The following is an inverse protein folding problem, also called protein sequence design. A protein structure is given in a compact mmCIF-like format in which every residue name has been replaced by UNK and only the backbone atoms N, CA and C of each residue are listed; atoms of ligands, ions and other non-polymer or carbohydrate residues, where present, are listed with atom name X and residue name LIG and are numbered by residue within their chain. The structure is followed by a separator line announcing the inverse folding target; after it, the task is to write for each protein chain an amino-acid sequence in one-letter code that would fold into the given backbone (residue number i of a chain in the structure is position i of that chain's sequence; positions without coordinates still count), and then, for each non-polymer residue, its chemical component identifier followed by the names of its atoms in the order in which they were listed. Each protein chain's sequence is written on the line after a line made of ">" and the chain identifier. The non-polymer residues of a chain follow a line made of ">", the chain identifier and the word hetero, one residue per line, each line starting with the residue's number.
data_IF_211705745186
#
_entry.id   IF_211705745186
#
_cell.length_a   1.000
_cell.length_b   1.000
_cell.length_c   1.000
_cell.angle_alpha   90.00
_cell.angle_beta   90.00
_cell.angle_gamma   90.00
#
_symmetry.space_group_name_H-M   'P 1'
#
loop_
_entity.id
_entity.type
_entity.pdbx_description
1 polymer ?
#
# COMPACT_ATOMS: atom_id res chain seq x y z
N UNK A 1 3.06 -6.07 -23.83
CA UNK A 1 1.50 -6.41 -23.75
C UNK A 1 1.72 -7.50 -22.24
N UNK A 2 1.50 -6.87 -21.09
CA UNK A 2 1.46 -7.92 -19.82
C UNK A 2 -0.48 -8.48 -20.06
N UNK A 3 -0.27 -9.51 -20.34
CA UNK A 3 -1.93 -10.02 -20.48
C UNK A 3 -1.96 -10.95 -18.97
N UNK A 4 -2.59 -9.61 -18.04
CA UNK A 4 -3.00 -9.50 -17.03
C UNK A 4 -4.24 -10.48 -16.98
N UNK A 5 -3.59 -12.01 -16.19
CA UNK A 5 -4.23 -13.07 -16.06
C UNK A 5 -5.56 -12.55 -15.17
N UNK A 6 -6.71 -12.48 -15.88
CA UNK A 6 -7.36 -12.09 -14.74
C UNK A 6 -7.90 -13.10 -13.70
N UNK A 7 -7.59 -13.20 -12.73
CA UNK A 7 -8.00 -14.63 -11.65
C UNK A 7 -8.95 -13.39 -10.82
N UNK A 8 -10.12 -14.69 -11.03
CA UNK A 8 -10.88 -14.73 -10.05
C UNK A 8 -11.34 -14.81 -9.21
N UNK A 9 -11.69 -14.41 -7.93
CA UNK A 9 -12.40 -14.24 -6.70
C UNK A 9 -11.96 -15.54 -6.16
N UNK A 10 -12.74 -16.84 -6.67
CA UNK A 10 -12.91 -18.56 -6.59
C UNK A 10 -11.46 -18.36 -6.53
N UNK A 11 -10.62 -18.48 -7.40
CA UNK A 11 -8.93 -19.26 -7.32
C UNK A 11 -8.21 -18.39 -6.59
N UNK A 12 -8.57 -17.18 -6.50
CA UNK A 12 -7.18 -16.32 -5.70
C UNK A 12 -7.20 -16.72 -4.27
N UNK A 13 -8.84 -17.03 -3.56
CA UNK A 13 -9.65 -17.97 -2.19
C UNK A 13 -8.43 -19.49 -2.56
N UNK A 14 -9.11 -19.98 -3.19
CA UNK A 14 -8.29 -21.02 -3.35
C UNK A 14 -6.82 -21.48 -3.41
N UNK A 15 -6.06 -21.01 -3.88
CA UNK A 15 -4.73 -20.62 -4.00
C UNK A 15 -4.45 -20.27 -2.32
N UNK A 16 -4.64 -19.20 -1.99
CA UNK A 16 -4.60 -18.53 -0.64
C UNK A 16 -4.52 -19.69 0.94
N UNK A 17 -5.70 -20.29 0.47
CA UNK A 17 -6.25 -21.82 1.34
C UNK A 17 -5.16 -23.09 0.63
N UNK A 18 -4.62 -22.71 -0.37
CA UNK A 18 -3.93 -24.36 -0.83
C UNK A 18 -2.57 -23.63 -0.01
N UNK A 19 -1.47 -22.59 -0.01
CA UNK A 19 -0.58 -22.06 0.23
C UNK A 19 -0.49 -21.22 1.41
N UNK A 20 -1.51 -20.94 2.13
CA UNK A 20 -1.61 -20.03 3.14
C UNK A 20 -0.87 -20.69 4.54
N UNK A 21 -0.45 -19.83 5.27
CA UNK A 21 -0.57 -20.74 6.80
C UNK A 21 -1.77 -20.36 7.82
N UNK A 22 -2.94 -20.08 7.11
CA UNK A 22 -4.30 -19.85 7.87
C UNK A 22 -4.52 -19.47 9.30
N UNK A 23 -3.11 -18.40 9.13
CA UNK A 23 -2.79 -17.30 10.28
C UNK A 23 -4.38 -16.22 10.76
N UNK A 24 -5.13 -15.85 9.24
CA UNK A 24 -6.32 -15.31 9.16
C UNK A 24 -7.50 -16.06 8.74
N UNK A 25 -8.57 -15.53 9.22
CA UNK A 25 -10.08 -16.29 8.13
C UNK A 25 -10.37 -14.81 7.73
N UNK A 26 -10.24 -14.19 6.08
CA UNK A 26 -10.42 -12.90 5.81
C UNK A 26 -11.92 -13.39 5.45
N UNK A 27 -13.07 -11.79 4.94
CA UNK A 27 -13.81 -12.08 4.15
C UNK A 27 -13.96 -13.02 3.27
N UNK A 28 -14.86 -13.68 2.32
CA UNK A 28 -14.55 -14.34 0.65
C UNK A 28 -14.84 -13.14 0.28
N UNK A 29 -14.18 -11.90 -0.18
CA UNK A 29 -13.82 -10.78 -0.93
C UNK A 29 -12.46 -10.44 -1.68
N UNK A 30 -12.62 -10.99 -2.53
CA UNK A 30 -10.78 -10.72 -3.09
C UNK A 30 -10.86 -9.22 -3.77
N UNK A 31 -10.03 -8.16 -3.35
CA UNK A 31 -10.01 -6.94 -3.81
C UNK A 31 -9.19 -6.65 -4.69
N UNK A 32 -8.94 -5.84 -6.13
CA UNK A 32 -8.17 -6.23 -7.30
C UNK A 32 -8.36 -5.12 -7.36
N UNK A 33 -8.84 -3.67 -7.11
CA UNK A 33 -8.66 -2.73 -7.89
C UNK A 33 -9.18 -1.27 -6.78
N UNK A 34 -8.57 -0.57 -6.35
CA UNK A 34 -8.95 0.74 -5.52
C UNK A 34 -8.32 1.97 -5.75
N UNK A 35 -9.55 3.23 -5.74
CA UNK A 35 -9.23 4.18 -6.24
C UNK A 35 -10.06 5.17 -5.11
N UNK A 36 -9.52 6.01 -4.24
CA UNK A 36 -10.32 7.07 -3.55
C UNK A 36 -10.61 6.42 -1.92
N UNK A 37 -11.63 6.58 -1.89
CA UNK A 37 -12.60 5.93 -1.09
C UNK A 37 -13.11 4.74 -1.30
N UNK A 38 -12.85 4.07 -2.90
CA UNK A 38 -13.67 2.89 -3.40
C UNK A 38 -12.79 1.82 -3.95
N UNK A 39 -13.34 0.74 -3.85
CA UNK A 39 -12.69 -0.96 -4.16
C UNK A 39 -13.59 -1.57 -4.72
N UNK A 40 -12.74 -2.62 -5.97
CA UNK A 40 -13.46 -3.51 -6.92
C UNK A 40 -12.75 -4.72 -6.79
N UNK A 41 -13.73 -5.42 -6.50
CA UNK A 41 -13.02 -6.72 -6.34
C UNK A 41 -12.52 -7.43 -7.77
N UNK A 42 -12.56 -8.94 -8.09
CA UNK A 42 -11.79 -9.45 -9.54
C UNK A 42 -12.97 -9.06 -10.16
N UNK A 43 -14.66 -9.60 -9.86
CA UNK A 43 -15.47 -9.26 -10.71
C UNK A 43 -15.96 -8.51 -10.80
N UNK A 44 -15.27 -6.86 -10.40
CA UNK A 44 -15.67 -5.74 -10.85
C UNK A 44 -16.52 -5.15 -9.70
N UNK A 45 -17.53 -5.59 -9.07
CA UNK A 45 -18.09 -5.26 -7.79
C UNK A 45 -17.49 -4.17 -6.85
N UNK A 46 -18.54 -3.25 -6.93
CA UNK A 46 -17.75 -2.18 -6.07
C UNK A 46 -17.80 -1.70 -5.01
N UNK A 47 -17.15 -1.65 -3.74
CA UNK A 47 -17.54 -1.46 -2.87
C UNK A 47 -17.09 0.32 -1.98
N UNK A 48 -17.68 1.09 -0.89
CA UNK A 48 -16.90 1.55 -0.13
C UNK A 48 -15.73 0.79 0.96
N UNK A 49 -14.90 1.22 0.68
CA UNK A 49 -13.91 0.86 1.84
C UNK A 49 -13.60 1.90 3.46
N UNK A 50 -14.55 1.10 4.48
CA UNK A 50 -14.74 2.00 5.80
C UNK A 50 -13.44 1.51 6.26
N UNK A 51 -13.03 0.38 5.82
CA UNK A 51 -12.02 -0.17 7.02
C UNK A 51 -10.26 0.60 6.55
N UNK A 52 -9.87 0.71 5.05
CA UNK A 52 -8.80 1.85 5.15
C UNK A 52 -8.12 1.03 5.57
N UNK A 53 -7.49 -0.46 5.86
CA UNK A 53 -6.50 -1.06 5.98
C UNK A 53 -6.15 -0.27 7.81
N UNK A 54 -6.70 -0.19 8.11
CA UNK A 54 -6.91 0.53 9.99
C UNK A 54 -6.37 1.71 9.53
N UNK A 55 -6.58 2.35 9.08
CA UNK A 55 -6.71 4.10 8.71
C UNK A 55 -5.13 4.23 8.08
N UNK A 56 -4.54 3.03 7.54
CA UNK A 56 -3.51 3.05 6.67
C UNK A 56 -3.38 3.84 5.28
N UNK A 57 -4.92 3.94 4.91
CA UNK A 57 -4.68 4.39 3.62
C UNK A 57 -5.64 5.53 3.44
N UNK A 58 -5.30 6.42 4.86
CA UNK A 58 -6.48 7.33 4.87
C UNK A 58 -6.35 8.43 3.82
N UNK A 59 -5.71 8.81 3.16
CA UNK A 59 -5.26 9.75 1.90
C UNK A 59 -5.86 8.60 0.57
N UNK A 60 -6.58 7.38 0.70
CA UNK A 60 -7.49 6.94 -0.09
C UNK A 60 -6.74 6.39 -1.01
N UNK A 61 -7.40 5.09 -1.67
CA UNK A 61 -6.72 4.20 -2.71
C UNK A 61 -6.06 4.96 -3.40
N UNK A 62 -4.66 4.97 -4.39
CA UNK A 62 -4.16 4.88 -5.24
C UNK A 62 -4.06 6.65 -5.50
N UNK A 63 -3.66 7.51 -4.20
CA UNK A 63 -3.90 8.83 -4.15
C UNK A 63 -2.59 9.74 -5.27
N UNK A 64 -3.29 10.02 -6.63
CA UNK A 64 -2.31 10.29 -7.54
C UNK A 64 -0.80 11.29 -7.20
N UNK A 65 -0.90 11.91 -5.57
CA UNK A 65 0.51 12.74 -5.55
C UNK A 65 1.01 11.57 -5.45
N UNK A 66 0.66 10.32 -4.37
CA UNK A 66 1.38 9.21 -3.52
C UNK A 66 2.03 8.34 -4.71
N UNK A 67 1.39 8.20 -5.19
CA UNK A 67 2.03 7.27 -6.64
C UNK A 67 3.45 8.01 -7.30
N UNK A 68 2.35 9.73 -7.61
CA UNK A 68 4.15 10.25 -8.38
C UNK A 68 5.45 10.14 -7.87
N UNK A 69 5.20 10.70 -6.45
CA UNK A 69 6.24 10.26 -5.97
C UNK A 69 6.94 9.26 -4.95
N UNK A 70 6.24 7.94 -5.43
CA UNK A 70 6.82 6.66 -5.47
C UNK A 70 7.30 6.17 -6.27
N UNK A 71 6.57 6.49 -7.40
CA UNK A 71 7.35 6.45 -8.88
C UNK A 71 8.50 6.96 -9.45
N UNK A 72 8.41 7.98 -8.88
CA UNK A 72 9.61 8.98 -8.98
C UNK A 72 10.87 8.96 -8.17
N UNK A 73 10.68 8.57 -7.21
CA UNK A 73 11.76 8.13 -6.03
C UNK A 73 11.97 6.10 -6.61
N UNK A 74 11.26 5.59 -6.52
CA UNK A 74 11.52 4.15 -6.68
C UNK A 74 12.80 3.70 -8.18
N UNK A 75 12.53 5.07 -9.41
CA UNK A 75 13.67 5.35 -9.94
C UNK A 75 14.56 5.45 -10.04
N UNK A 76 14.85 6.37 -8.80
CA UNK A 76 16.31 6.43 -8.52
C UNK A 76 17.04 5.43 -7.46
N UNK A 77 16.01 5.74 -6.08
CA UNK A 77 16.53 4.75 -5.40
C UNK A 77 15.63 3.94 -4.20
N UNK A 78 15.54 2.71 -3.99
CA UNK A 78 14.04 2.22 -3.50
C UNK A 78 14.13 1.96 -2.18
N UNK A 79 15.97 1.21 -1.78
CA UNK A 79 16.18 0.97 -0.25
C UNK A 79 17.67 1.14 -0.23
N UNK A 80 18.18 1.29 1.22
CA UNK A 80 19.20 1.33 1.34
C UNK A 80 19.14 0.58 2.65
N UNK A 81 20.24 0.21 3.43
CA UNK A 81 21.13 -0.04 4.65
C UNK A 81 20.85 1.20 5.59
N UNK A 82 20.69 1.37 6.73
CA UNK A 82 20.91 1.62 7.49
C UNK A 82 22.12 2.16 8.06
N UNK A 83 23.40 1.35 7.36
CA UNK A 83 24.68 1.22 7.49
C UNK A 83 25.29 2.43 6.53
N UNK A 84 24.41 3.16 5.90
CA UNK A 84 24.44 4.32 5.26
C UNK A 84 23.78 5.73 5.10
N UNK A 85 24.35 6.41 4.61
CA UNK A 85 23.03 7.73 5.15
C UNK A 85 22.44 7.33 3.46
N UNK A 86 21.32 8.19 3.28
CA UNK A 86 20.63 8.70 1.93
C UNK A 86 19.94 10.15 2.13
N UNK A 87 19.09 10.36 0.84
CA UNK A 87 19.53 11.99 0.70
C UNK A 87 18.06 12.60 1.18
N UNK A 88 17.06 11.45 1.23
CA UNK A 88 15.76 12.40 1.35
C UNK A 88 15.35 11.93 2.98
N UNK A 89 16.02 10.87 3.64
CA UNK A 89 15.81 10.76 5.32
C UNK A 89 15.78 11.78 6.44
N UNK A 90 16.94 12.85 6.20
CA UNK A 90 17.47 13.73 6.77
C UNK A 90 15.65 14.80 7.06
N UNK A 91 15.21 14.62 5.53
CA UNK A 91 14.67 16.10 5.17
C UNK A 91 13.14 15.67 5.69
N UNK A 92 13.04 14.18 5.81
CA UNK A 92 11.64 14.21 5.96
C UNK A 92 11.78 13.58 7.64
N UNK A 93 13.31 13.23 8.33
CA UNK A 93 13.26 14.25 10.05
C UNK A 93 12.70 15.11 10.52
N UNK A 94 13.48 16.15 9.74
CA UNK A 94 13.57 17.32 10.00
C UNK A 94 12.14 18.26 10.14
N UNK A 95 10.93 17.63 9.01
CA UNK A 95 9.79 17.79 8.74
C UNK A 95 9.31 17.34 9.67
N UNK A 96 9.03 16.42 10.23
CA UNK A 96 8.38 15.15 11.27
C UNK A 96 8.85 16.64 12.59
N UNK A 97 10.15 16.33 12.89
CA UNK A 97 10.46 17.24 14.10
C UNK A 97 9.89 18.56 14.43
N UNK A 98 10.05 19.28 13.34
CA UNK A 98 9.44 20.73 13.05
C UNK A 98 8.08 20.77 13.48
N UNK A 99 7.67 19.90 12.65
CA UNK A 99 6.30 19.73 12.22
C UNK A 99 5.46 19.71 13.91
N UNK A 100 6.02 18.64 14.69
CA UNK A 100 5.57 18.33 15.83
C UNK A 100 5.96 18.60 17.19
N UNK A 101 7.28 19.17 16.88
CA UNK A 101 7.89 19.89 18.06
C UNK A 101 8.60 18.99 18.61
N UNK A 102 9.08 18.47 18.16
CA UNK A 102 10.05 17.23 18.68
C UNK A 102 11.58 17.71 18.18
N UNK A 103 12.43 17.37 19.48
CA UNK A 103 13.84 17.39 19.36
C UNK A 103 14.58 16.18 17.96
N UNK A 104 13.84 15.21 18.57
CA UNK A 104 14.52 13.87 17.73
C UNK A 104 13.20 12.95 16.96
N UNK A 105 13.58 12.63 16.50
CA UNK A 105 12.71 10.96 15.74
C UNK A 105 13.45 9.56 15.67
N UNK A 106 12.89 8.52 16.11
CA UNK A 106 13.45 7.57 15.34
C UNK A 106 12.35 6.75 14.54
N UNK A 107 13.27 7.09 12.78
CA UNK A 107 13.13 6.21 11.69
C UNK A 107 12.79 4.58 12.45
#
# INVERSE_FOLDING_TARGET
>A
METSIKMSSEEAIRLEDQFGAHNYHPLPVVLARGEGVYVWDCEGKKYYDFLSAYSAVNQGHCHPRLLKVLNNQAKQLTLTSRAVYNNVLGDYMEKICTTFNYDNMLP
#
